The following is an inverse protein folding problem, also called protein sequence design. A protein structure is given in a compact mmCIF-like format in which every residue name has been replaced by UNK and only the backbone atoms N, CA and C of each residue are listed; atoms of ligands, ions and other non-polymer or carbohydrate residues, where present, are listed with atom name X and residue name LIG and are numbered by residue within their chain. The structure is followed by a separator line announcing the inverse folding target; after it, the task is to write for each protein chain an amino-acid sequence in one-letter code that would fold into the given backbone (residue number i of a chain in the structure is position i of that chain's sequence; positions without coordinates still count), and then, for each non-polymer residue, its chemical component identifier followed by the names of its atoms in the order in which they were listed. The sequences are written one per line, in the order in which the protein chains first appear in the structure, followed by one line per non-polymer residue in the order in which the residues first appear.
data_IF_290252671628
#
_entry.id   IF_290252671628
#
_cell.length_a   1.000
_cell.length_b   1.000
_cell.length_c   1.000
_cell.angle_alpha   90.00
_cell.angle_beta   90.00
_cell.angle_gamma   90.00
#
_symmetry.space_group_name_H-M   'P 1'
#
loop_
_entity.id
_entity.type
_entity.pdbx_description
1 polymer ?
#
# COMPACT_ATOMS: atom_id res chain seq x y z
N UNK A 1 15.58 -1.02 -13.19
CA UNK A 1 14.89 0.34 -13.59
C UNK A 1 16.13 1.45 -13.08
N UNK A 2 16.12 2.43 -14.01
CA UNK A 2 16.76 3.39 -13.55
C UNK A 2 16.27 5.05 -12.69
N UNK A 3 16.98 5.46 -11.33
CA UNK A 3 15.70 6.73 -10.64
C UNK A 3 15.14 7.77 -11.77
N UNK A 4 15.56 7.57 -13.09
CA UNK A 4 14.81 8.89 -13.74
C UNK A 4 13.23 7.86 -14.27
N UNK A 5 13.28 6.53 -14.30
CA UNK A 5 12.44 5.75 -14.52
C UNK A 5 11.20 5.14 -13.45
N UNK A 6 12.02 5.59 -12.07
CA UNK A 6 11.21 5.12 -11.17
C UNK A 6 10.46 7.20 -10.99
N UNK A 7 11.13 7.92 -10.90
CA UNK A 7 10.09 9.16 -11.16
C UNK A 7 8.85 9.00 -11.87
N UNK A 8 9.64 9.33 -13.18
CA UNK A 8 8.02 9.35 -14.09
C UNK A 8 7.64 8.20 -14.25
N UNK A 9 7.44 7.11 -13.40
CA UNK A 9 5.92 6.21 -12.93
C UNK A 9 6.00 7.14 -11.92
N UNK A 10 6.42 7.36 -10.59
CA UNK A 10 5.60 7.98 -9.27
C UNK A 10 4.74 9.35 -10.38
N UNK A 11 5.18 10.06 -11.07
CA UNK A 11 4.55 11.20 -11.90
C UNK A 11 3.29 10.40 -12.26
N UNK A 12 3.23 9.27 -12.92
CA UNK A 12 2.04 9.14 -13.73
C UNK A 12 1.56 8.26 -12.63
N UNK A 13 1.34 7.53 -11.35
CA UNK A 13 0.64 7.01 -10.83
C UNK A 13 -0.46 7.35 -10.48
N UNK A 14 -1.55 6.04 -10.45
CA UNK A 14 -2.86 6.05 -10.28
C UNK A 14 -3.40 5.27 -9.18
N UNK A 15 -2.87 4.22 -8.69
CA UNK A 15 -2.85 3.08 -8.03
C UNK A 15 -1.95 2.93 -6.53
N UNK A 16 -1.73 2.98 -5.72
CA UNK A 16 -1.13 2.32 -4.76
C UNK A 16 0.21 1.62 -5.33
N UNK A 17 -0.10 0.41 -5.92
CA UNK A 17 0.81 -0.90 -6.08
C UNK A 17 2.04 -0.25 -7.79
N UNK A 18 1.50 1.22 -7.53
CA UNK A 18 2.96 2.45 -8.55
C UNK A 18 3.95 2.34 -7.76
N UNK A 19 3.56 2.32 -6.12
CA UNK A 19 5.01 2.88 -5.38
C UNK A 19 6.23 1.51 -5.84
N UNK A 20 6.65 1.76 -6.81
CA UNK A 20 7.79 0.85 -7.01
C UNK A 20 9.06 0.29 -6.01
N UNK A 21 9.48 1.55 -5.60
CA UNK A 21 10.17 1.28 -3.72
C UNK A 21 9.73 0.69 -2.72
N UNK A 22 8.07 0.42 -2.65
CA UNK A 22 7.55 -0.06 -1.99
C UNK A 22 6.85 -1.89 -2.03
N UNK A 23 6.66 -1.70 -2.89
CA UNK A 23 6.42 -3.04 -3.80
C UNK A 23 7.33 -4.07 -4.45
N UNK A 24 8.91 -3.32 -4.28
CA UNK A 24 9.68 -4.26 -4.41
C UNK A 24 10.67 -4.71 -3.04
N UNK A 25 10.15 -3.44 -2.06
CA UNK A 25 10.70 -4.19 -0.69
C UNK A 25 10.00 -4.47 -0.44
N UNK A 26 8.49 -4.94 0.03
CA UNK A 26 7.33 -5.74 0.45
C UNK A 26 7.16 -7.36 -0.21
N UNK A 27 7.85 -7.18 -1.82
CA UNK A 27 7.66 -8.45 -2.01
C UNK A 27 9.12 -9.46 -2.45
N UNK A 28 10.60 -8.42 -1.96
CA UNK A 28 11.39 -8.47 -2.81
C UNK A 28 11.77 -9.06 -4.32
N UNK A 29 10.91 -8.45 -5.34
CA UNK A 29 10.65 -8.92 -6.51
C UNK A 29 11.17 -7.70 -7.21
N UNK A 30 11.90 -7.25 -8.21
CA UNK A 30 12.62 -6.33 -8.62
C UNK A 30 11.20 -5.83 -9.87
N UNK A 31 11.27 -4.66 -9.72
CA UNK A 31 10.26 -4.53 -10.55
C UNK A 31 10.71 -3.69 -12.45
N UNK A 32 9.84 -3.80 -13.51
CA UNK A 32 10.23 -3.72 -14.58
C UNK A 32 8.96 -3.23 -15.66
N UNK A 33 9.11 -2.85 -16.65
CA UNK A 33 8.16 -2.43 -17.34
C UNK A 33 8.03 -3.38 -18.48
N UNK A 34 6.53 -3.43 -19.10
CA UNK A 34 6.24 -3.80 -20.48
C UNK A 34 5.19 -2.62 -21.10
N UNK A 35 5.32 -1.97 -21.85
CA UNK A 35 4.38 -1.31 -22.08
C UNK A 35 4.18 0.02 -21.09
N UNK A 36 2.43 0.02 -21.22
CA UNK A 36 2.40 1.59 -19.99
C UNK A 36 2.40 0.68 -18.56
N UNK A 37 2.61 -0.83 -18.80
CA UNK A 37 2.27 -1.67 -17.26
C UNK A 37 3.59 -1.70 -16.37
N UNK A 38 3.29 -2.06 -15.15
CA UNK A 38 4.27 -2.28 -13.95
C UNK A 38 4.53 -3.96 -13.74
N UNK A 39 5.17 -4.66 -13.78
CA UNK A 39 5.18 -5.87 -13.29
C UNK A 39 6.40 -5.86 -12.07
N UNK A 40 6.22 -6.75 -11.14
CA UNK A 40 7.41 -7.30 -10.18
C UNK A 40 7.68 -8.76 -10.36
N UNK A 41 8.82 -8.95 -10.35
CA UNK A 41 9.20 -11.06 -10.16
C UNK A 41 9.96 -10.95 -9.26
N UNK A 42 9.97 -11.97 -8.94
CA UNK A 42 11.66 -12.53 -8.43
C UNK A 42 11.14 -14.30 -8.46
N UNK A 43 12.32 -15.04 -8.63
CA UNK A 43 12.21 -16.21 -8.62
C UNK A 43 11.48 -16.84 -9.57
N UNK A 44 10.63 -17.66 -9.55
CA UNK A 44 9.05 -17.79 -10.21
C UNK A 44 7.62 -17.65 -10.18
N UNK A 45 7.65 -16.67 -9.77
CA UNK A 45 6.30 -15.86 -9.54
C UNK A 45 6.65 -14.15 -10.43
N UNK A 46 5.47 -13.75 -10.59
CA UNK A 46 4.60 -12.75 -11.49
C UNK A 46 4.00 -11.85 -10.14
N UNK A 47 3.73 -10.23 -10.28
CA UNK A 47 2.94 -9.46 -9.74
C UNK A 47 2.73 -8.56 -11.26
N UNK A 48 1.28 -8.20 -11.66
CA UNK A 48 1.09 -7.81 -12.75
C UNK A 48 0.24 -6.64 -11.71
N UNK A 49 0.61 -5.45 -12.36
CA UNK A 49 -0.33 -4.06 -12.09
C UNK A 49 -0.68 -3.49 -13.41
N UNK A 50 -1.85 -4.13 -13.72
CA UNK A 50 -2.79 -3.98 -15.26
C UNK A 50 -3.47 -2.67 -15.38
N UNK A 51 -2.90 -1.88 -13.81
CA UNK A 51 -3.53 -0.47 -14.04
C UNK A 51 -2.30 0.57 -15.05
N UNK A 52 -3.02 1.21 -16.32
CA UNK A 52 -1.75 1.82 -17.27
C UNK A 52 -1.14 2.79 -15.98
N UNK A 53 0.24 3.06 -16.90
CA UNK A 53 0.94 4.60 -16.57
C UNK A 53 0.02 5.62 -17.08
N UNK A 54 -0.13 4.94 -18.41
CA UNK A 54 -0.56 5.81 -19.68
C UNK A 54 -1.47 5.62 -20.54
N UNK A 55 -2.12 6.28 -21.29
CA UNK A 55 -3.36 6.17 -22.22
C UNK A 55 -4.77 4.84 -20.80
N UNK A 56 -5.58 4.53 -21.92
CA UNK A 56 -6.47 4.32 -20.89
C UNK A 56 -6.55 2.55 -21.43
N UNK A 57 -6.81 1.46 -20.26
CA UNK A 57 -6.74 0.59 -20.11
C UNK A 57 -7.40 -0.26 -21.01
N UNK A 58 -6.75 -1.27 -22.09
CA UNK A 58 -7.48 -2.05 -22.53
C UNK A 58 -7.59 -3.48 -21.66
N UNK A 59 -8.31 -4.76 -22.18
CA UNK A 59 -8.31 -5.84 -22.06
C UNK A 59 -6.79 -7.06 -22.86
N UNK A 60 -6.81 -6.41 -23.97
CA UNK A 60 -6.27 -7.30 -25.08
C UNK A 60 -4.67 -6.06 -24.76
N UNK A 61 -4.29 -4.76 -24.79
CA UNK A 61 -3.40 -4.35 -24.53
C UNK A 61 -2.42 -4.62 -23.36
N UNK A 62 -3.37 -4.92 -22.62
CA UNK A 62 -2.24 -5.78 -21.18
C UNK A 62 -2.34 -6.66 -21.12
N UNK A 63 -3.15 -8.40 -21.96
CA UNK A 63 -2.88 -9.46 -22.09
C UNK A 63 -1.31 -9.13 -23.05
N UNK A 64 -1.31 -8.53 -23.94
CA UNK A 64 -0.09 -8.59 -24.82
C UNK A 64 1.51 -8.62 -23.93
N UNK A 65 1.15 -7.29 -22.98
CA UNK A 65 2.27 -6.64 -22.37
C UNK A 65 2.33 -7.90 -21.16
N UNK A 66 1.07 -8.65 -20.58
CA UNK A 66 1.46 -9.84 -19.48
C UNK A 66 1.97 -11.19 -20.22
N UNK A 67 1.89 -11.38 -21.38
CA UNK A 67 1.79 -12.48 -22.00
C UNK A 67 3.75 -12.40 -22.36
N UNK A 68 4.33 -11.27 -22.85
CA UNK A 68 5.47 -10.23 -22.56
C UNK A 68 6.72 -10.70 -21.20
N UNK A 69 5.66 -9.86 -20.44
CA UNK A 69 6.22 -10.00 -19.01
C UNK A 69 6.21 -11.46 -18.39
N UNK A 70 5.50 -12.15 -18.65
CA UNK A 70 5.64 -14.02 -18.39
C UNK A 70 6.72 -14.76 -19.02
N UNK A 71 6.92 -14.19 -20.46
CA UNK A 71 7.59 -14.86 -21.39
C UNK A 71 9.65 -14.32 -20.69
N UNK A 72 9.46 -13.02 -20.33
CA UNK A 72 10.53 -12.16 -19.86
C UNK A 72 10.90 -13.16 -18.60
N UNK A 73 10.17 -12.79 -17.10
CA UNK A 73 10.26 -13.38 -15.89
C UNK A 73 10.36 -15.03 -15.61
N UNK A 74 9.86 -15.53 -16.66
CA UNK A 74 9.92 -17.04 -16.47
C UNK A 74 9.46 -17.80 -15.70
N UNK A 75 8.12 -16.51 -15.22
CA UNK A 75 7.06 -17.05 -14.10
C UNK A 75 6.55 -18.07 -14.44
N UNK A 76 5.91 -19.11 -13.59
CA UNK A 76 5.30 -20.39 -13.07
C UNK A 76 4.02 -20.04 -12.08
N UNK A 77 3.73 -18.94 -11.81
CA UNK A 77 2.98 -17.79 -11.00
C UNK A 77 2.84 -16.52 -11.05
N UNK A 78 1.45 -16.64 -11.41
CA UNK A 78 0.88 -15.06 -11.25
C UNK A 78 0.07 -14.10 -11.11
N UNK A 79 0.45 -13.41 -10.17
CA UNK A 79 -0.86 -12.23 -9.89
C UNK A 79 -1.05 -11.37 -10.43
N UNK A 80 -2.19 -11.07 -10.78
CA UNK A 80 -2.75 -9.53 -11.43
C UNK A 80 -3.86 -8.84 -10.48
N UNK A 81 -3.70 -7.37 -10.83
CA UNK A 81 -4.41 -6.73 -10.07
C UNK A 81 -4.60 -5.70 -11.40
N UNK A 82 -6.15 -5.59 -11.74
CA UNK A 82 -6.34 -4.61 -13.27
C UNK A 82 -7.73 -4.33 -12.92
N UNK A 83 -8.20 -3.09 -13.99
CA UNK A 83 -9.50 -2.62 -13.63
C UNK A 83 -10.56 -3.81 -14.23
N UNK A 84 -9.73 -4.49 -15.25
CA UNK A 84 -10.69 -5.95 -15.96
C UNK A 84 -9.87 -7.23 -16.18
N UNK A 85 -9.79 -8.33 -15.88
CA UNK A 85 -8.99 -9.64 -16.04
C UNK A 85 -9.38 -9.29 -17.81
N UNK A 86 -8.41 -10.08 -19.01
CA UNK A 86 -8.54 -10.80 -19.93
C UNK A 86 -9.71 -11.61 -20.03
N UNK A 87 -10.14 -11.88 -21.19
CA UNK A 87 -11.58 -12.62 -21.00
C UNK A 87 -11.26 -14.01 -20.98
N UNK A 88 -9.84 -14.52 -21.27
CA UNK A 88 -8.86 -15.71 -21.11
C UNK A 88 -8.90 -16.17 -19.41
N UNK A 89 -8.64 -15.09 -19.00
CA UNK A 89 -8.57 -14.75 -17.28
C UNK A 89 -9.66 -14.74 -16.52
N UNK A 90 -11.00 -13.93 -17.49
CA UNK A 90 -11.79 -14.12 -16.17
C UNK A 90 -12.34 -15.17 -15.31
N UNK A 91 -12.02 -16.79 -15.33
CA UNK A 91 -12.30 -17.40 -14.87
C UNK A 91 -11.19 -17.79 -13.52
N UNK A 92 -10.30 -16.92 -13.48
CA UNK A 92 -9.33 -17.05 -12.34
C UNK A 92 -9.61 -15.75 -11.45
N UNK A 93 -10.51 -14.90 -11.41
CA UNK A 93 -11.20 -14.08 -10.81
C UNK A 93 -10.87 -14.49 -9.63
N UNK A 94 -9.99 -14.05 -8.76
CA UNK A 94 -10.68 -14.92 -7.32
C UNK A 94 -10.73 -13.81 -6.10
N UNK A 95 -10.76 -12.32 -6.49
CA UNK A 95 -11.37 -11.12 -5.74
C UNK A 95 -11.52 -10.28 -6.40
N UNK A 96 -12.30 -9.38 -6.26
CA UNK A 96 -12.99 -7.70 -6.43
C UNK A 96 -12.63 -6.68 -5.45
N UNK A 97 -11.47 -5.85 -5.40
CA UNK A 97 -11.58 -4.46 -4.51
C UNK A 97 -11.82 -3.14 -4.89
N UNK A 98 -11.76 -2.19 -4.34
CA UNK A 98 -12.04 -0.82 -4.71
C UNK A 98 -11.17 0.25 -3.58
N UNK A 99 -10.91 1.13 -4.85
CA UNK A 99 -9.74 2.19 -4.13
C UNK A 99 -10.64 3.16 -4.11
N UNK A 100 -10.70 3.29 -2.60
CA UNK A 100 -11.57 4.62 -2.34
C UNK A 100 -10.31 6.11 -1.98
N UNK A 101 -11.21 7.26 -3.07
CA UNK A 101 -10.32 8.46 -2.52
C UNK A 101 -11.20 9.00 -2.11
N UNK A 102 -10.50 10.01 -1.45
CA UNK A 102 -10.84 11.18 -0.09
C UNK A 102 -10.15 12.45 -0.65
N UNK A 103 -10.65 13.39 -1.25
CA UNK A 103 -10.45 15.14 -1.36
C UNK A 103 -10.16 15.59 0.07
N UNK A 104 -9.07 16.20 0.02
CA UNK A 104 -8.59 16.92 0.89
C UNK A 104 -9.61 18.24 1.09
N UNK A 105 -9.96 18.63 0.02
CA UNK A 105 -10.57 20.24 -0.46
C UNK A 105 -11.91 20.00 -0.08
N UNK A 106 -12.49 18.74 0.90
CA UNK A 106 -13.79 18.46 0.73
C UNK A 106 -14.51 18.55 2.54
N UNK A 107 -15.55 19.02 2.86
CA UNK A 107 -16.04 19.56 3.77
C UNK A 107 -16.03 18.43 4.94
N UNK A 108 -15.57 18.32 6.34
CA UNK A 108 -15.02 17.63 7.23
C UNK A 108 -16.66 17.11 7.88
N UNK A 109 -17.13 16.11 7.72
CA UNK A 109 -18.50 15.87 8.31
C UNK A 109 -18.84 15.99 10.37
N UNK A 110 -19.55 17.14 10.45
CA UNK A 110 -19.40 17.88 11.41
C UNK A 110 -19.14 16.39 12.63
N UNK A 111 -19.53 15.41 12.38
CA UNK A 111 -19.36 14.42 13.64
C UNK A 111 -18.03 14.26 13.20
N UNK A 112 -17.13 13.69 12.58
CA UNK A 112 -15.91 13.17 12.69
C UNK A 112 -15.09 14.79 13.09
N UNK A 113 -15.39 16.12 12.58
CA UNK A 113 -15.02 16.75 13.41
C UNK A 113 -14.98 16.77 14.98
N UNK A 114 -15.59 16.92 15.73
CA UNK A 114 -15.61 16.70 17.17
C UNK A 114 -15.31 15.52 17.55
N UNK A 115 -15.71 14.75 17.10
CA UNK A 115 -14.23 12.92 17.23
C UNK A 115 -12.87 13.89 17.13
N UNK A 116 -12.23 14.49 16.11
CA UNK A 116 -11.00 14.67 16.29
C UNK A 116 -10.65 15.98 16.83
N UNK A 117 -11.51 17.11 16.96
CA UNK A 117 -11.06 17.48 18.19
C UNK A 117 -10.96 17.37 19.39
N UNK A 118 -12.02 16.33 19.92
CA UNK A 118 -11.67 15.58 21.18
C UNK A 118 -10.92 14.76 21.64
N UNK A 119 -9.90 14.05 20.67
CA UNK A 119 -9.22 13.14 20.28
C UNK A 119 -7.94 13.74 20.15
N UNK A 120 -7.95 15.09 19.84
CA UNK A 120 -6.78 16.63 20.07
C UNK A 120 -6.31 16.90 21.46
N UNK A 121 -7.35 17.51 22.31
CA UNK A 121 -7.04 17.15 23.69
C UNK A 121 -6.68 16.21 24.73
N UNK A 122 -6.20 15.28 23.72
CA UNK A 122 -5.64 14.36 25.13
C UNK A 122 -4.30 13.21 24.16
N UNK A 123 -4.37 13.56 22.45
CA UNK A 123 -3.73 12.62 21.93
C UNK A 123 -2.45 13.51 21.08
N UNK A 124 -1.44 13.82 20.70
CA UNK A 124 -0.35 14.36 20.02
C UNK A 124 -0.07 13.10 19.22
N UNK A 125 -0.27 14.12 17.14
CA UNK A 125 0.21 13.25 16.44
C UNK A 125 1.50 14.08 15.83
N UNK A 126 2.31 12.58 15.49
CA UNK A 126 3.66 12.99 14.83
C UNK A 126 3.97 11.72 13.92
N UNK A 127 4.19 12.41 12.88
CA UNK A 127 4.71 11.78 11.50
C UNK A 127 6.42 11.36 11.77
N UNK A 128 6.95 10.24 11.50
CA UNK A 128 8.00 9.26 11.76
C UNK A 128 8.25 8.52 10.69
N UNK A 129 9.62 7.97 10.95
CA UNK A 129 10.24 6.68 10.27
C UNK A 129 10.94 5.72 10.81
N UNK A 130 10.73 6.19 12.21
CA UNK A 130 11.33 5.33 13.45
C UNK A 130 10.43 3.90 13.59
N UNK A 131 10.62 2.68 13.44
CA UNK A 131 9.86 1.70 13.80
C UNK A 131 10.17 1.34 15.10
N UNK A 132 9.58 1.60 16.58
CA UNK A 132 10.06 1.29 17.94
C UNK A 132 9.57 0.38 18.53
N UNK A 133 9.63 -0.10 19.48
CA UNK A 133 9.00 -1.34 20.55
C UNK A 133 7.79 -0.97 20.70
N UNK A 134 7.16 0.35 20.62
CA UNK A 134 6.05 0.89 21.09
C UNK A 134 4.83 0.16 19.84
N UNK A 135 5.46 0.24 18.59
CA UNK A 135 5.06 -0.14 17.10
C UNK A 135 4.68 -1.59 16.91
N UNK A 136 5.62 -2.29 17.39
CA UNK A 136 5.94 -3.39 17.31
C UNK A 136 4.78 -4.43 18.69
N UNK A 137 4.39 -3.37 19.79
CA UNK A 137 3.39 -4.29 20.86
C UNK A 137 2.13 -3.68 20.07
N UNK A 138 2.11 -2.19 19.44
CA UNK A 138 0.58 -2.39 18.88
C UNK A 138 0.36 -3.12 17.59
N UNK A 139 1.55 -3.52 16.76
CA UNK A 139 0.98 -4.76 15.80
C UNK A 139 0.45 -6.06 16.34
N UNK A 140 1.90 -6.19 17.38
CA UNK A 140 1.08 -7.25 17.86
C UNK A 140 -0.41 -7.75 19.05
N UNK A 141 -0.61 -6.91 19.85
CA UNK A 141 -1.73 -6.26 20.25
C UNK A 141 -3.14 -6.23 19.20
N UNK A 142 -2.99 -5.95 17.88
CA UNK A 142 -4.11 -5.71 16.87
C UNK A 142 -4.17 -7.30 15.66
N UNK A 143 -3.18 -7.60 15.90
CA UNK A 143 -2.75 -8.80 14.77
C UNK A 143 -3.46 -10.16 15.89
N UNK A 144 -3.25 -10.55 17.28
CA UNK A 144 -3.87 -11.12 18.32
C UNK A 144 -5.23 -10.87 18.01
N UNK A 145 -5.65 -9.86 18.00
CA UNK A 145 -7.36 -9.80 18.06
C UNK A 145 -8.05 -10.07 16.98
N UNK A 146 -7.98 -9.17 15.55
CA UNK A 146 -8.35 -9.23 14.17
C UNK A 146 -7.99 -10.14 13.32
N UNK A 147 -8.94 -10.93 13.13
CA UNK A 147 -8.72 -12.15 12.23
C UNK A 147 -8.18 -11.53 10.73
N UNK A 148 -6.76 -11.37 10.58
CA UNK A 148 -6.04 -11.12 9.23
C UNK A 148 -5.81 -12.42 8.26
N UNK A 149 -6.37 -12.15 6.95
CA UNK A 149 -5.60 -13.06 6.18
C UNK A 149 -4.35 -12.69 5.99
N UNK A 150 -3.52 -14.34 5.55
CA UNK A 150 -1.80 -13.96 5.33
C UNK A 150 -0.89 -12.90 4.83
N UNK A 151 -1.55 -12.44 4.00
CA UNK A 151 -0.71 -11.24 2.76
C UNK A 151 -0.99 -10.08 3.61
N UNK A 152 -1.87 -10.07 4.38
CA UNK A 152 -2.14 -8.68 5.10
C UNK A 152 -1.69 -8.58 6.38
N UNK A 153 -1.42 -9.80 7.05
CA UNK A 153 -0.19 -10.49 8.15
C UNK A 153 1.03 -9.97 7.68
N UNK A 154 1.19 -10.55 6.54
CA UNK A 154 2.78 -10.41 6.22
C UNK A 154 2.90 -8.88 6.24
N UNK A 155 2.05 -7.83 5.31
CA UNK A 155 2.25 -6.43 5.35
C UNK A 155 2.60 -5.72 7.01
N UNK A 156 2.23 -6.49 7.71
CA UNK A 156 2.57 -6.22 9.54
C UNK A 156 3.57 -6.50 9.68
N UNK A 157 4.07 -7.68 9.59
CA UNK A 157 5.55 -8.35 9.61
C UNK A 157 6.68 -7.84 9.36
N UNK A 158 6.52 -7.04 7.94
CA UNK A 158 7.46 -7.30 7.25
C UNK A 158 7.80 -4.92 7.34
N UNK A 159 6.77 -4.18 7.91
CA UNK A 159 6.82 -3.04 8.36
C UNK A 159 8.05 -2.26 8.42
N UNK A 160 8.78 -2.81 9.40
CA UNK A 160 10.11 -2.56 10.06
C UNK A 160 11.26 -2.96 9.02
N UNK A 161 11.08 -3.64 8.32
CA UNK A 161 11.99 -4.34 7.23
C UNK A 161 12.11 -3.12 6.06
N UNK A 162 10.85 -3.21 6.00
CA UNK A 162 10.48 -1.89 4.62
C UNK A 162 10.47 -0.73 4.86
N UNK A 163 10.15 -0.41 5.73
CA UNK A 163 9.80 1.63 6.32
C UNK A 163 11.50 2.08 5.39
N UNK A 164 12.63 1.49 5.97
CA UNK A 164 13.96 2.56 5.76
C UNK A 164 14.31 2.00 4.34
N UNK A 165 13.76 1.54 3.62
CA UNK A 165 14.14 0.64 1.96
C UNK A 165 12.86 1.37 1.09
N UNK A 166 11.91 1.99 1.36
CA UNK A 166 11.19 2.55 0.19
C UNK A 166 11.07 3.93 0.90
N UNK A 167 11.52 5.17 0.15
CA UNK A 167 11.41 6.73 0.36
C UNK A 167 9.71 6.70 -0.50
N UNK A 168 9.30 7.76 0.79
CA UNK A 168 7.52 7.87 0.82
C UNK A 168 6.97 7.38 1.57
N UNK A 169 7.43 6.77 2.57
CA UNK A 169 6.72 5.93 3.43
C UNK A 169 7.06 6.41 4.76
N UNK A 170 6.05 6.85 6.25
CA UNK A 170 5.74 7.28 6.89
C UNK A 170 4.90 6.67 7.77
N UNK A 171 5.17 6.77 8.91
CA UNK A 171 4.09 6.06 9.97
C UNK A 171 3.37 7.59 10.91
N UNK A 172 2.28 7.74 10.45
CA UNK A 172 1.05 8.62 11.29
C UNK A 172 1.19 8.07 12.69
N UNK A 173 1.89 8.34 13.61
CA UNK A 173 1.70 8.33 15.29
C UNK A 173 0.46 8.94 16.03
N UNK A 174 -0.18 8.48 16.99
CA UNK A 174 -1.46 9.07 17.83
C UNK A 174 -0.52 8.44 19.21
N UNK A 175 0.05 9.40 19.98
CA UNK A 175 0.74 9.02 20.98
C UNK A 175 -0.24 10.03 22.77
N UNK A 176 -0.44 9.18 23.31
CA UNK A 176 -0.85 9.49 24.44
C UNK A 176 0.00 10.21 25.32
N UNK A 177 -0.77 11.22 26.82
CA UNK A 177 0.16 12.07 27.42
C UNK A 177 1.07 11.24 28.27
N UNK A 178 1.12 9.83 28.45
CA UNK A 178 1.72 8.97 29.22
C UNK A 178 3.07 8.55 28.11
N UNK A 179 3.05 8.79 26.99
CA UNK A 179 3.75 8.37 25.97
C UNK A 179 3.64 7.18 25.42
N UNK A 180 2.71 6.02 25.74
CA UNK A 180 1.80 5.15 24.70
C UNK A 180 1.41 5.57 23.06
N UNK A 181 1.58 4.47 22.57
CA UNK A 181 1.18 4.16 20.95
C UNK A 181 -0.37 4.10 21.08
N UNK A 182 -0.92 4.94 20.98
CA UNK A 182 -2.01 5.11 20.91
C UNK A 182 -3.17 4.19 19.72
N UNK A 183 -2.14 4.83 18.59
CA UNK A 183 -2.44 4.01 17.34
C UNK A 183 -1.63 5.17 16.24
N UNK A 184 -1.11 3.87 15.59
CA UNK A 184 -0.13 4.18 14.20
C UNK A 184 -0.91 3.81 12.82
N UNK A 185 -0.54 4.58 12.26
CA UNK A 185 -0.47 4.13 10.15
C UNK A 185 0.16 4.19 9.66
N UNK A 186 0.45 3.27 8.96
CA UNK A 186 1.48 3.64 7.73
C UNK A 186 1.03 4.02 6.05
N UNK A 187 1.46 5.06 5.75
CA UNK A 187 1.55 5.83 4.93
C UNK A 187 2.35 5.89 3.52
N UNK A 188 1.77 5.72 2.34
CA UNK A 188 2.96 5.68 1.35
C UNK A 188 2.56 7.36 0.80
N UNK A 189 3.26 8.24 0.24
CA UNK A 189 3.15 9.37 -0.32
C UNK A 189 4.00 9.51 -1.49
N UNK A 190 5.37 8.40 -1.50
CA UNK A 190 5.85 8.13 -2.80
C UNK A 190 4.91 8.79 -4.66
N UNK A 191 4.11 7.92 -4.60
CA UNK A 191 3.02 8.59 -5.72
C UNK A 191 2.66 9.90 -5.46
N UNK A 192 3.14 10.88 -6.53
CA UNK A 192 3.00 12.15 -7.00
C UNK A 192 1.80 12.53 -6.64
N UNK A 193 0.83 12.15 -7.06
CA UNK A 193 -0.75 12.99 -7.19
C UNK A 193 -1.65 12.09 -5.71
N UNK A 194 -1.33 11.12 -5.40
CA UNK A 194 -1.93 10.95 -3.97
C UNK A 194 -1.57 10.21 -2.81
N UNK A 195 -1.72 10.18 -1.87
CA UNK A 195 -1.24 9.46 -0.08
C UNK A 195 -1.51 7.82 -0.24
N UNK A 196 -1.25 7.06 0.05
CA UNK A 196 -2.12 6.23 0.01
C UNK A 196 -2.22 5.68 1.90
N UNK A 197 -3.32 5.31 2.46
CA UNK A 197 -3.23 3.92 3.39
C UNK A 197 -2.94 2.79 2.94
N UNK A 198 -1.71 2.45 3.75
CA UNK A 198 -1.48 1.41 3.38
C UNK A 198 -2.28 0.03 4.02
N UNK A 199 -1.69 0.61 6.00
CA UNK A 199 -2.60 -0.16 6.74
C UNK A 199 -2.50 0.19 8.11
N UNK A 200 -2.83 0.13 9.62
CA UNK A 200 -3.17 0.86 10.45
C UNK A 200 -3.47 0.23 11.41
N UNK A 201 -3.01 0.35 12.57
CA UNK A 201 -4.02 -0.25 14.01
C UNK A 201 -4.02 0.95 15.41
N UNK A 202 -5.14 0.73 15.94
CA UNK A 202 -5.42 1.33 16.91
C UNK A 202 -5.19 0.06 18.30
N UNK A 203 -4.55 1.16 19.28
CA UNK A 203 -4.67 0.11 20.98
C UNK A 203 -6.12 0.02 21.45
N UNK A 204 -6.25 -1.24 21.94
CA UNK A 204 -7.82 -1.44 23.09
C UNK A 204 -6.75 -1.58 24.65
N UNK A 205 -5.72 -1.39 24.40
CA UNK A 205 -5.17 -1.29 26.34
C UNK A 205 -5.03 0.33 26.36
N UNK A 206 -4.37 1.09 25.76
CA UNK A 206 -4.15 2.54 25.55
C UNK A 206 -5.32 3.26 24.92
N UNK A 207 -6.45 2.96 25.59
CA UNK A 207 -7.84 3.15 24.32
C UNK A 207 -8.20 4.58 24.43
N UNK A 208 -8.27 6.02 23.37
CA UNK A 208 -8.75 6.98 24.43
C UNK A 208 -9.89 7.35 22.83
N UNK A 209 -11.09 7.52 24.25
CA UNK A 209 -12.56 7.28 23.01
C UNK A 209 -12.23 9.04 22.41
N UNK A 210 -12.77 8.49 20.79
CA UNK A 210 -12.85 9.57 19.88
C UNK A 210 -14.28 9.52 19.74
#
# INVERSE_FOLDING_TARGET
MTPSDVNAILEKATVPEHSVAFMAAMSGGEAFLVGPYIFVAAEDWLLAVGYPLENSYTPKGFEQALAEALRRAAARDCWAICPELPERLKAQCSDKDRYYLLTLDGAIPGRLGRLAERAATALTVEEGITFTPAHRRLWAEFMGRVALPPNVRELYARTETVLPQAPGLSLLNAWDAQGNLAACLLLDAAPRRFTSYLLGAHSRIHFTPH
#
